data_IF_558503435070
#
_entry.id   IF_558503435070
#
_cell.length_a   1.000
_cell.length_b   1.000
_cell.length_c   1.000
_cell.angle_alpha   90.00
_cell.angle_beta   90.00
_cell.angle_gamma   90.00
#
_symmetry.space_group_name_H-M   'P 1'
#
loop_
_entity.id
_entity.type
_entity.pdbx_description
1 polymer ?
#
# COMPACT_ATOMS: atom_id res chain seq x y z
N UNK A 1 31.25 16.57 -9.35
CA UNK A 1 30.53 15.25 -9.95
C UNK A 1 29.10 14.68 -9.94
N UNK A 2 28.36 14.80 -11.01
CA UNK A 2 27.11 14.94 -10.75
C UNK A 2 26.56 12.77 -10.24
N UNK A 3 27.61 12.72 -9.72
CA UNK A 3 27.09 10.77 -8.63
C UNK A 3 26.68 11.28 -7.74
N UNK A 4 26.64 12.02 -6.94
CA UNK A 4 26.27 11.85 -6.03
C UNK A 4 25.14 13.20 -5.36
N UNK A 5 24.50 13.47 -6.74
CA UNK A 5 23.33 14.12 -6.26
C UNK A 5 21.91 13.47 -7.32
N UNK A 6 21.08 13.32 -6.56
CA UNK A 6 19.53 12.62 -6.64
C UNK A 6 18.48 13.85 -6.84
N UNK A 7 17.82 13.74 -8.10
CA UNK A 7 17.57 14.71 -8.22
C UNK A 7 15.33 14.04 -8.77
N UNK A 8 14.73 14.00 -7.92
CA UNK A 8 13.41 13.27 -8.24
C UNK A 8 12.36 14.65 -8.84
N UNK A 9 11.79 14.32 -10.18
CA UNK A 9 10.87 15.64 -10.98
C UNK A 9 10.36 14.77 -10.89
N UNK A 10 9.22 14.83 -9.52
CA UNK A 10 7.78 14.62 -9.80
C UNK A 10 6.63 15.69 -9.18
N UNK A 11 5.78 15.22 -9.75
CA UNK A 11 4.25 16.07 -9.86
C UNK A 11 3.30 15.45 -8.40
N UNK A 12 2.72 15.93 -7.62
CA UNK A 12 2.07 15.32 -6.14
C UNK A 12 1.40 14.47 -6.26
N UNK A 13 1.26 13.66 -7.13
CA UNK A 13 -0.02 12.42 -7.10
C UNK A 13 0.28 11.25 -7.29
N UNK A 14 1.76 10.79 -7.43
CA UNK A 14 1.86 9.73 -7.63
C UNK A 14 3.03 8.96 -6.23
N UNK A 15 3.10 7.83 -5.13
CA UNK A 15 3.57 7.59 -3.88
C UNK A 15 4.16 5.87 -5.02
N UNK A 16 4.14 5.51 -6.24
CA UNK A 16 5.09 4.86 -6.57
C UNK A 16 6.10 4.43 -7.16
N UNK A 17 7.04 5.82 -7.28
CA UNK A 17 8.47 5.37 -7.73
C UNK A 17 9.13 6.59 -7.14
N UNK A 18 9.65 6.48 -6.42
CA UNK A 18 10.80 6.96 -5.42
C UNK A 18 12.10 6.42 -6.01
N UNK A 19 12.50 6.59 -7.46
CA UNK A 19 13.76 5.55 -7.54
C UNK A 19 14.79 6.39 -7.34
N UNK A 20 14.82 8.02 -6.99
CA UNK A 20 16.24 8.94 -6.60
C UNK A 20 16.03 8.01 -5.17
N UNK A 21 15.42 8.09 -4.54
CA UNK A 21 15.17 8.31 -2.99
C UNK A 21 15.83 6.97 -2.74
N UNK A 22 15.71 5.75 -3.60
CA UNK A 22 15.61 4.29 -2.83
C UNK A 22 17.13 4.00 -3.97
N UNK A 23 17.71 4.41 -4.71
CA UNK A 23 18.91 4.66 -5.30
C UNK A 23 19.98 5.36 -4.50
N UNK A 24 19.43 6.49 -3.56
CA UNK A 24 20.19 7.25 -2.21
C UNK A 24 20.63 6.31 -1.56
N UNK A 25 19.44 5.89 -0.54
CA UNK A 25 19.03 4.78 0.42
C UNK A 25 20.56 3.46 0.08
N UNK A 26 20.05 3.05 -1.42
CA UNK A 26 21.16 1.98 -1.40
C UNK A 26 22.35 1.77 -1.77
N UNK A 27 22.85 3.94 -1.85
CA UNK A 27 24.58 3.94 -2.03
C UNK A 27 25.22 4.45 -0.88
N UNK A 28 23.71 5.25 -0.02
CA UNK A 28 24.09 5.40 1.20
C UNK A 28 24.93 4.60 2.25
N UNK A 29 26.41 4.70 2.64
CA UNK A 29 26.94 4.22 3.43
C UNK A 29 27.12 4.90 4.95
N UNK A 30 27.96 3.90 5.76
CA UNK A 30 28.15 4.40 7.18
C UNK A 30 28.93 5.39 7.49
N UNK A 31 28.97 6.79 7.68
CA UNK A 31 29.49 7.60 8.60
C UNK A 31 29.08 8.87 7.07
N UNK A 32 28.29 8.48 5.80
CA UNK A 32 28.06 9.54 5.04
C UNK A 32 27.35 10.58 5.45
N UNK A 33 26.98 11.47 4.78
CA UNK A 33 26.25 12.62 5.21
C UNK A 33 25.20 13.32 4.16
N UNK A 34 24.23 13.55 4.13
CA UNK A 34 23.08 13.43 3.15
C UNK A 34 22.47 14.87 3.13
N UNK A 35 22.24 15.80 2.47
CA UNK A 35 22.16 17.39 2.51
C UNK A 35 20.25 16.64 1.52
N UNK A 36 19.48 17.23 2.41
CA UNK A 36 17.98 17.53 1.57
C UNK A 36 17.70 18.60 2.15
N UNK A 37 16.97 19.48 0.38
CA UNK A 37 16.66 20.98 0.31
C UNK A 37 15.56 21.33 0.92
N UNK A 38 14.55 20.19 1.40
CA UNK A 38 13.43 20.50 2.37
C UNK A 38 12.71 19.35 2.55
N UNK A 39 12.54 19.41 3.78
CA UNK A 39 11.62 18.21 4.27
C UNK A 39 10.11 17.50 3.47
N UNK A 40 9.55 18.12 2.76
CA UNK A 40 8.50 17.92 1.90
C UNK A 40 9.33 17.34 0.73
N UNK A 41 10.36 17.02 -0.01
CA UNK A 41 10.80 16.36 -0.88
C UNK A 41 11.28 15.25 -0.43
N UNK A 42 12.13 15.18 0.82
CA UNK A 42 12.32 13.37 1.34
C UNK A 42 10.97 13.00 1.62
N UNK A 43 10.01 13.65 2.46
CA UNK A 43 8.95 12.91 3.02
C UNK A 43 7.57 13.54 2.58
N UNK A 44 6.51 13.16 2.89
CA UNK A 44 4.92 13.46 2.39
C UNK A 44 4.47 13.33 3.42
N UNK A 45 4.86 12.65 4.75
CA UNK A 45 3.81 12.81 5.80
C UNK A 45 5.25 12.97 6.90
N UNK A 46 4.37 12.93 7.66
CA UNK A 46 5.50 12.38 9.34
C UNK A 46 5.76 10.84 9.56
N UNK A 47 4.81 10.11 8.98
CA UNK A 47 5.03 8.43 8.92
C UNK A 47 6.09 8.34 8.04
N UNK A 48 6.01 8.67 6.74
CA UNK A 48 6.67 8.84 5.98
C UNK A 48 8.46 9.01 6.11
N UNK A 49 8.55 10.22 7.13
CA UNK A 49 9.64 10.87 7.28
C UNK A 49 10.55 10.19 8.30
N UNK A 50 9.70 9.35 9.37
CA UNK A 50 10.56 8.91 10.53
C UNK A 50 11.06 7.29 9.76
N UNK A 51 9.74 6.88 8.30
CA UNK A 51 10.47 5.53 8.08
C UNK A 51 11.58 5.79 7.49
N UNK A 52 11.90 7.17 6.55
CA UNK A 52 12.98 7.58 5.96
C UNK A 52 14.43 7.44 7.06
N UNK A 53 13.97 8.74 7.67
CA UNK A 53 15.07 8.60 8.62
C UNK A 53 15.76 7.62 9.45
N UNK A 54 14.74 6.75 10.40
CA UNK A 54 15.04 5.12 9.84
C UNK A 54 16.26 4.28 9.69
N UNK A 55 15.93 4.53 8.56
CA UNK A 55 16.30 4.12 7.54
C UNK A 55 17.64 4.22 7.34
N UNK A 56 18.11 5.43 7.14
CA UNK A 56 19.16 6.57 7.62
C UNK A 56 19.89 6.05 8.46
N UNK A 57 19.32 6.67 9.86
CA UNK A 57 19.78 5.92 11.79
C UNK A 57 20.58 4.80 10.98
N UNK A 58 19.91 3.48 11.18
CA UNK A 58 20.40 2.09 10.53
C UNK A 58 21.46 2.08 9.98
N UNK A 59 21.58 2.87 8.70
CA UNK A 59 22.88 2.85 8.29
C UNK A 59 23.80 4.01 8.51
N UNK A 60 24.22 3.97 9.84
CA UNK A 60 25.09 5.37 10.26
C UNK A 60 24.86 6.83 9.70
N UNK A 61 23.89 7.12 8.89
CA UNK A 61 24.43 8.15 7.52
C UNK A 61 23.40 9.62 8.21
N UNK A 62 24.05 10.41 8.59
CA UNK A 62 23.72 11.89 9.34
C UNK A 62 22.85 12.28 7.76
N UNK A 63 21.78 13.51 8.17
CA UNK A 63 20.71 14.01 7.13
C UNK A 63 21.08 15.49 8.03
N UNK A 64 21.22 16.42 7.17
CA UNK A 64 20.67 17.77 7.24
C UNK A 64 19.68 18.32 5.90
N UNK A 65 18.51 18.98 6.93
CA UNK A 65 17.76 19.51 5.86
C UNK A 65 18.32 21.14 5.68
N UNK A 66 18.44 21.56 4.60
CA UNK A 66 18.99 23.31 4.14
C UNK A 66 18.24 24.26 4.79
N UNK A 67 16.91 23.74 4.35
CA UNK A 67 15.62 25.05 4.86
C UNK A 67 15.35 25.48 5.97
N UNK A 68 15.55 24.64 6.69
CA UNK A 68 15.50 24.60 8.13
C UNK A 68 16.75 24.46 8.94
N UNK A 69 17.83 24.51 7.97
CA UNK A 69 19.22 24.42 9.09
C UNK A 69 19.01 23.37 9.92
N UNK A 70 18.59 22.31 9.85
CA UNK A 70 18.39 21.11 10.83
C UNK A 70 19.09 19.76 10.83
N UNK A 71 20.17 19.27 11.19
CA UNK A 71 21.02 18.41 11.23
C UNK A 71 20.49 16.90 12.05
N UNK A 72 20.24 16.09 11.71
CA UNK A 72 20.14 14.92 12.33
C UNK A 72 21.47 13.51 12.25
N UNK A 73 21.71 13.99 13.26
CA UNK A 73 23.73 12.61 13.25
C UNK A 73 23.06 11.20 13.45
N UNK A 74 23.50 10.25 12.68
CA UNK A 74 23.62 9.06 12.78
C UNK A 74 23.85 8.69 14.01
N UNK A 75 24.52 9.32 14.64
CA UNK A 75 25.27 8.74 16.79
C UNK A 75 24.43 9.78 17.10
N UNK A 76 23.28 9.14 17.48
CA UNK A 76 22.05 9.97 18.55
C UNK A 76 22.75 9.70 19.84
N UNK A 77 23.51 8.84 20.66
CA UNK A 77 23.60 8.56 21.95
C UNK A 77 23.76 9.28 22.48
N UNK A 78 24.87 10.62 21.71
CA UNK A 78 25.46 11.68 22.86
C UNK A 78 24.48 12.91 22.73
N UNK A 79 23.51 12.81 21.97
CA UNK A 79 22.99 14.13 21.55
C UNK A 79 21.04 13.42 22.53
N UNK A 80 21.21 14.11 23.54
CA UNK A 80 19.56 14.40 24.22
C UNK A 80 18.96 14.95 23.89
N UNK A 81 18.74 15.77 22.75
CA UNK A 81 18.04 16.50 21.86
C UNK A 81 17.66 16.18 20.84
N UNK A 82 18.56 15.16 20.50
CA UNK A 82 18.65 14.72 18.79
C UNK A 82 17.50 13.61 19.46
N UNK A 83 18.16 12.82 20.28
CA UNK A 83 16.93 11.08 20.58
C UNK A 83 15.38 11.95 21.14
N UNK A 84 15.08 13.13 21.95
CA UNK A 84 14.30 13.92 21.78
C UNK A 84 13.46 14.25 20.73
N UNK A 85 14.13 14.74 19.53
CA UNK A 85 13.36 15.30 18.57
C UNK A 85 12.93 14.26 17.38
N UNK A 86 13.60 12.54 17.66
CA UNK A 86 13.00 11.45 17.42
C UNK A 86 12.23 10.61 18.06
N UNK A 87 12.34 10.71 19.01
CA UNK A 87 10.93 10.12 19.83
C UNK A 87 9.86 10.74 19.56
N UNK A 88 9.96 12.13 19.45
CA UNK A 88 8.60 13.11 19.06
C UNK A 88 8.22 12.95 17.58
N UNK A 89 9.16 13.05 16.90
CA UNK A 89 8.91 12.05 15.07
C UNK A 89 8.01 10.80 14.99
N UNK A 90 8.17 10.02 15.93
CA UNK A 90 8.07 8.84 16.49
C UNK A 90 6.50 8.51 16.62
N UNK A 91 6.93 9.33 17.62
CA UNK A 91 4.92 9.25 18.16
C UNK A 91 4.03 10.25 17.52
N UNK A 92 4.32 11.56 16.88
CA UNK A 92 3.50 11.77 16.23
C UNK A 92 3.38 11.05 14.70
N UNK A 93 4.17 9.98 14.68
CA UNK A 93 4.16 9.24 13.15
C UNK A 93 3.19 7.94 13.57
N UNK A 94 2.86 7.43 14.73
CA UNK A 94 2.03 6.77 15.59
C UNK A 94 0.42 7.15 15.43
N UNK A 95 0.58 8.33 15.97
CA UNK A 95 -0.69 9.08 16.25
C UNK A 95 -1.22 9.52 14.98
N UNK A 96 -0.72 9.98 13.92
CA UNK A 96 -1.03 9.81 12.29
C UNK A 96 -1.88 8.74 11.88
N UNK A 97 -1.11 7.50 11.89
CA UNK A 97 -1.45 6.19 11.87
C UNK A 97 -2.66 5.77 13.02
N UNK A 98 -2.96 5.90 13.50
CA UNK A 98 -4.11 5.57 14.33
C UNK A 98 -5.19 6.72 14.23
N UNK A 99 -5.02 8.00 13.81
CA UNK A 99 -5.53 8.80 13.10
C UNK A 99 -6.77 8.32 12.00
N UNK A 100 -5.58 8.01 11.30
CA UNK A 100 -6.03 7.22 9.85
C UNK A 100 -6.90 5.91 10.17
N UNK A 101 -6.46 4.96 10.54
CA UNK A 101 -7.01 3.52 10.99
C UNK A 101 -8.40 3.66 11.93
N UNK A 102 -8.59 4.82 13.11
CA UNK A 102 -9.70 5.20 13.16
C UNK A 102 -11.18 5.65 12.11
N UNK A 103 -10.23 6.91 11.50
CA UNK A 103 -11.11 7.71 10.40
C UNK A 103 -11.56 6.25 9.66
N UNK A 104 -10.63 5.26 8.84
CA UNK A 104 -10.87 4.53 8.18
C UNK A 104 -12.19 2.86 8.33
N UNK A 105 -11.57 3.02 9.87
CA UNK A 105 -12.66 1.64 10.61
C UNK A 105 -14.38 2.61 10.49
N UNK A 106 -14.02 3.63 11.30
CA UNK A 106 -15.70 4.69 11.08
C UNK A 106 -16.28 4.68 9.81
N UNK A 107 -15.38 4.77 9.19
CA UNK A 107 -15.98 4.99 7.15
C UNK A 107 -16.40 3.82 7.25
N UNK A 108 -15.61 2.50 7.39
CA UNK A 108 -16.37 1.07 7.05
C UNK A 108 -17.69 0.73 7.79
N UNK A 109 -17.36 1.24 9.19
CA UNK A 109 -19.02 0.70 9.85
C UNK A 109 -19.53 1.19 9.78
N UNK A 110 -19.68 2.64 8.53
CA UNK A 110 -21.01 3.83 8.32
C UNK A 110 -20.64 2.88 6.88
N UNK A 111 -20.68 2.68 6.03
CA UNK A 111 -20.52 2.10 4.77
C UNK A 111 -21.31 0.59 5.06
N UNK A 112 -21.23 -0.24 6.71
CA UNK A 112 -21.77 -1.31 6.54
C UNK A 112 -23.04 -1.44 6.97
N UNK A 113 -23.45 -0.04 8.15
CA UNK A 113 -24.69 0.16 8.40
C UNK A 113 -25.73 1.01 6.98
N UNK A 114 -25.20 1.27 5.84
CA UNK A 114 -25.35 1.60 4.99
C UNK A 114 -25.71 0.74 4.31
N UNK A 115 -25.35 -0.86 4.23
CA UNK A 115 -26.02 -2.32 3.22
C UNK A 115 -24.59 -2.39 2.62
N UNK A 116 -23.49 -1.12 2.23
CA UNK A 116 -22.58 -1.20 1.32
C UNK A 116 -21.90 -2.61 2.04
N UNK A 117 -21.61 -3.53 0.86
CA UNK A 117 -20.93 -4.87 0.67
C UNK A 117 -19.24 -4.31 0.84
N UNK A 118 -18.72 -4.63 1.63
CA UNK A 118 -17.27 -4.30 1.82
C UNK A 118 -16.65 -5.47 1.01
N UNK A 119 -15.21 -5.18 0.40
CA UNK A 119 -14.54 -6.22 -0.25
C UNK A 119 -14.36 -5.97 -1.43
N UNK A 120 -13.99 -7.03 -2.14
CA UNK A 120 -13.58 -6.88 -3.63
C UNK A 120 -15.42 -7.17 -4.27
N UNK A 121 -15.57 -6.67 -4.89
CA UNK A 121 -17.03 -7.16 -5.99
C UNK A 121 -17.24 -8.30 -6.39
N UNK A 122 -18.10 -9.26 -6.34
CA UNK A 122 -18.31 -10.11 -6.56
C UNK A 122 -18.28 -10.40 -8.43
N UNK A 123 -18.59 -11.57 -9.48
CA UNK A 123 -18.53 -11.15 -10.15
C UNK A 123 -20.06 -11.03 -10.74
N UNK A 124 -20.68 -10.46 -11.82
CA UNK A 124 -21.73 -9.98 -12.13
C UNK A 124 -23.35 -11.34 -12.01
N UNK A 125 -24.11 -10.89 -11.34
CA UNK A 125 -25.08 -12.19 -11.48
C UNK A 125 -25.54 -12.63 -12.42
N UNK A 126 -25.55 -11.94 -13.31
CA UNK A 126 -25.92 -12.06 -14.97
C UNK A 126 -25.21 -13.00 -15.34
N UNK A 127 -23.37 -12.97 -15.17
CA UNK A 127 -22.65 -14.17 -16.01
C UNK A 127 -22.92 -15.01 -15.32
N UNK A 128 -22.90 -15.15 -13.49
CA UNK A 128 -23.04 -16.49 -13.00
C UNK A 128 -24.57 -17.23 -13.26
N UNK A 129 -25.29 -16.14 -14.14
CA UNK A 129 -26.67 -17.25 -14.13
C UNK A 129 -26.41 -18.13 -15.50
N UNK A 130 -25.71 -16.74 -16.66
CA UNK A 130 -25.34 -17.86 -17.80
C UNK A 130 -24.86 -19.02 -17.83
N UNK A 131 -23.57 -18.29 -17.13
CA UNK A 131 -22.61 -19.45 -16.65
C UNK A 131 -23.28 -20.98 -16.08
N UNK A 132 -24.23 -20.56 -15.27
CA UNK A 132 -25.11 -22.00 -14.21
C UNK A 132 -25.71 -22.27 -15.64
N UNK A 133 -26.49 -21.57 -16.16
CA UNK A 133 -27.38 -21.80 -18.10
C UNK A 133 -26.18 -22.88 -18.55
N UNK A 134 -25.54 -22.77 -19.24
CA UNK A 134 -24.33 -23.34 -19.77
C UNK A 134 -24.26 -24.66 -19.24
N UNK A 135 -23.57 -24.83 -17.96
CA UNK A 135 -23.10 -25.78 -17.33
C UNK A 135 -24.70 -26.87 -17.16
N UNK A 136 -26.15 -26.61 -16.89
CA UNK A 136 -26.76 -27.08 -17.22
C UNK A 136 -27.08 -27.85 -18.13
N UNK A 137 -26.93 -27.17 -19.57
CA UNK A 137 -27.14 -27.99 -20.99
C UNK A 137 -26.03 -27.82 -21.22
N UNK A 138 -24.64 -28.26 -20.77
CA UNK A 138 -23.50 -28.91 -21.51
C UNK A 138 -23.42 -29.91 -22.15
N UNK A 139 -24.06 -31.02 -21.90
CA UNK A 139 -24.04 -32.50 -22.66
C UNK A 139 -24.97 -32.27 -23.77
N UNK A 140 -25.99 -30.72 -23.98
CA UNK A 140 -26.59 -30.83 -25.02
C UNK A 140 -25.83 -29.67 -26.50
N UNK A 141 -25.11 -28.68 -25.53
CA UNK A 141 -24.63 -28.02 -25.90
C UNK A 141 -22.88 -28.35 -26.62
N UNK A 142 -22.58 -29.59 -26.01
CA UNK A 142 -21.25 -29.95 -26.23
C UNK A 142 -20.55 -28.96 -25.54
N UNK A 143 -20.10 -28.76 -24.45
CA UNK A 143 -19.31 -27.73 -24.40
C UNK A 143 -18.44 -27.82 -22.74
N UNK A 144 -17.17 -28.07 -22.45
CA UNK A 144 -16.46 -28.39 -21.77
C UNK A 144 -16.39 -26.93 -20.73
N UNK A 145 -16.35 -27.48 -19.23
CA UNK A 145 -16.05 -26.09 -18.43
C UNK A 145 -15.27 -25.32 -18.50
N UNK A 146 -14.32 -25.18 -19.34
CA UNK A 146 -13.22 -23.88 -19.71
C UNK A 146 -13.80 -23.39 -21.16
N UNK A 147 -14.62 -23.75 -21.55
CA UNK A 147 -15.41 -23.18 -22.37
C UNK A 147 -16.20 -22.20 -22.13
N UNK A 148 -16.92 -22.84 -21.02
CA UNK A 148 -18.23 -21.73 -20.08
C UNK A 148 -17.21 -21.03 -19.33
N UNK A 149 -15.82 -21.07 -18.90
CA UNK A 149 -15.14 -20.18 -17.90
C UNK A 149 -14.68 -19.06 -18.88
N UNK A 150 -14.71 -19.58 -20.32
CA UNK A 150 -13.81 -18.25 -21.43
C UNK A 150 -14.91 -17.58 -22.11
N UNK A 151 -16.03 -17.78 -22.11
CA UNK A 151 -17.09 -17.70 -22.87
C UNK A 151 -18.00 -16.51 -21.70
N UNK A 152 -18.21 -17.31 -20.48
CA UNK A 152 -18.66 -15.71 -19.78
C UNK A 152 -17.63 -15.17 -18.71
N UNK A 153 -16.81 -15.37 -18.48
CA UNK A 153 -15.53 -14.77 -17.74
C UNK A 153 -15.92 -15.49 -16.27
N UNK A 154 -16.77 -15.92 -15.72
CA UNK A 154 -16.72 -16.19 -14.68
C UNK A 154 -15.74 -17.62 -14.17
N UNK A 155 -14.81 -17.19 -12.94
CA UNK A 155 -13.65 -17.93 -12.86
C UNK A 155 -14.13 -19.51 -11.97
N UNK A 156 -13.40 -20.47 -12.68
CA UNK A 156 -13.48 -21.85 -12.53
C UNK A 156 -14.03 -22.35 -10.81
N UNK A 157 -13.35 -21.77 -10.19
CA UNK A 157 -13.84 -22.07 -8.53
C UNK A 157 -15.27 -21.13 -8.12
N UNK A 158 -15.26 -20.20 -8.75
CA UNK A 158 -16.62 -19.03 -8.60
C UNK A 158 -18.04 -20.13 -9.43
N UNK A 159 -17.94 -20.67 -10.22
CA UNK A 159 -19.10 -21.25 -11.11
C UNK A 159 -18.68 -22.38 -10.16
N UNK A 160 -18.31 -23.74 -9.44
CA UNK A 160 -18.51 -24.71 -8.85
C UNK A 160 -19.14 -24.53 -7.68
N UNK A 161 -18.39 -23.35 -7.07
CA UNK A 161 -19.28 -23.03 -5.99
C UNK A 161 -20.80 -22.55 -6.10
N UNK A 162 -20.79 -22.48 -6.96
CA UNK A 162 -22.61 -21.61 -7.05
C UNK A 162 -23.47 -22.56 -7.72
N UNK A 163 -22.64 -23.74 -8.39
CA UNK A 163 -23.37 -25.28 -8.71
C UNK A 163 -23.50 -25.82 -7.36
N UNK A 164 -22.59 -25.61 -6.61
CA UNK A 164 -22.60 -27.09 -5.28
C UNK A 164 -23.61 -26.22 -4.24
N UNK A 165 -24.05 -24.76 -4.06
CA UNK A 165 -25.08 -24.09 -3.36
C UNK A 165 -26.32 -24.43 -4.43
N UNK A 166 -26.43 -24.12 -5.40
CA UNK A 166 -27.75 -24.62 -6.01
C UNK A 166 -28.27 -26.18 -6.12
N UNK A 167 -27.13 -27.33 -5.64
CA UNK A 167 -27.20 -28.31 -5.76
C UNK A 167 -28.37 -28.33 -4.15
N UNK A 168 -27.81 -27.90 -3.13
CA UNK A 168 -27.71 -28.19 -1.82
C UNK A 168 -28.98 -27.60 -1.74
N UNK A 169 -29.75 -26.24 -2.74
CA UNK A 169 -30.75 -25.84 -2.36
C UNK A 169 -32.21 -26.55 -2.88
N UNK A 170 -31.87 -27.75 -4.01
CA UNK A 170 -32.62 -28.33 -4.37
C UNK A 170 -33.07 -29.45 -3.74
N UNK A 171 -31.84 -29.93 -2.85
CA UNK A 171 -31.99 -31.06 -1.52
C UNK A 171 -32.80 -31.00 -0.50
N UNK A 172 -33.52 -30.01 -0.22
CA UNK A 172 -34.23 -29.15 0.82
C UNK A 172 -35.65 -29.17 0.49
#
# INVERSE_FOLDING_TARGET
TDDYLFIEKKSGTTTRNRHELENLLKQARNGDHVFVTKIDRLARSIIDLNNVMNRFKEKGVSVTFLDNNMTFEADTENNAMQRLLFNVLGSFAEFERDMIVNRTGEGRQRAKAAGKKLGRTGQPEEKIRRAIAMWKNRKQLDVSISEIVEDTGVPRATLYKKIKEMEKENEK
#
